data_IF_450908176950
#
_entry.id   IF_450908176950
#
_cell.length_a   1.000
_cell.length_b   1.000
_cell.length_c   1.000
_cell.angle_alpha   90.00
_cell.angle_beta   90.00
_cell.angle_gamma   90.00
#
_symmetry.space_group_name_H-M   'P 1'
#
loop_
_entity.id
_entity.type
_entity.pdbx_description
1 polymer ?
#
# COMPACT_ATOMS: atom_id res chain seq x y z
N UNK A 1 15.21 -10.97 24.07
CA UNK A 1 15.30 -11.70 22.84
C UNK A 1 14.14 -12.66 22.60
N UNK A 2 13.28 -11.85 22.43
CA UNK A 2 12.23 -12.89 22.15
C UNK A 2 11.11 -12.32 20.93
N UNK A 3 11.10 -11.39 20.50
CA UNK A 3 10.96 -10.38 19.77
C UNK A 3 10.63 -10.54 18.20
N UNK A 4 12.01 -10.92 17.93
CA UNK A 4 12.44 -11.36 16.87
C UNK A 4 11.74 -13.05 16.13
N UNK A 5 11.92 -14.11 17.17
CA UNK A 5 10.77 -15.38 16.89
C UNK A 5 9.49 -15.16 16.63
N UNK A 6 9.05 -14.27 17.63
CA UNK A 6 7.45 -14.17 17.42
C UNK A 6 7.28 -13.12 16.00
N UNK A 7 7.56 -12.67 15.30
CA UNK A 7 7.48 -12.29 14.19
C UNK A 7 7.55 -13.15 13.02
N UNK A 8 8.79 -13.79 12.73
CA UNK A 8 9.23 -15.20 12.28
C UNK A 8 7.88 -16.05 12.21
N UNK A 9 7.39 -16.67 13.53
CA UNK A 9 6.43 -17.91 13.05
C UNK A 9 5.05 -17.28 12.80
N UNK A 10 4.65 -15.77 12.93
CA UNK A 10 3.35 -15.16 12.03
C UNK A 10 3.48 -15.10 10.41
N UNK A 11 4.66 -15.01 10.27
CA UNK A 11 4.99 -14.50 8.87
C UNK A 11 4.90 -15.88 8.06
N UNK A 12 5.52 -17.49 8.44
CA UNK A 12 5.81 -18.52 8.18
C UNK A 12 4.31 -19.15 8.47
N UNK A 13 3.18 -18.68 9.08
CA UNK A 13 2.16 -19.08 9.14
C UNK A 13 0.78 -18.06 8.19
N UNK A 14 1.28 -17.07 7.84
CA UNK A 14 0.79 -16.10 7.01
C UNK A 14 0.68 -16.91 5.32
N UNK A 15 2.48 -17.12 5.12
CA UNK A 15 2.74 -17.67 4.27
C UNK A 15 2.07 -18.78 4.01
N UNK A 16 2.21 -19.98 4.53
CA UNK A 16 1.97 -21.43 4.33
C UNK A 16 0.17 -21.61 4.79
N UNK A 17 -0.62 -21.03 5.26
CA UNK A 17 -1.60 -20.97 5.41
C UNK A 17 -2.64 -21.98 6.36
N UNK A 18 -3.05 -21.79 6.84
CA UNK A 18 -3.70 -22.72 7.72
C UNK A 18 -4.15 -24.39 7.62
N UNK A 19 -3.46 -24.71 6.87
CA UNK A 19 -3.76 -26.40 5.97
C UNK A 19 -2.73 -26.83 5.94
N UNK A 20 -1.58 -27.50 7.07
CA UNK A 20 -0.53 -28.00 7.10
C UNK A 20 -1.17 -29.70 8.35
N UNK A 21 -2.11 -29.86 8.33
CA UNK A 21 -2.25 -31.22 8.32
C UNK A 21 -1.95 -32.02 7.64
N UNK A 22 -1.42 -33.17 7.46
CA UNK A 22 -1.49 -34.04 6.44
C UNK A 22 -0.20 -34.14 5.93
N UNK A 23 0.73 -33.99 5.51
CA UNK A 23 1.83 -34.81 5.42
C UNK A 23 3.17 -35.10 5.94
N UNK A 24 3.83 -36.58 6.51
CA UNK A 24 4.69 -37.74 6.99
C UNK A 24 5.66 -36.97 7.29
N UNK A 25 6.39 -37.29 8.12
CA UNK A 25 8.08 -37.73 8.06
C UNK A 25 9.17 -37.30 7.69
N UNK A 26 9.27 -36.06 8.22
CA UNK A 26 10.56 -36.01 8.19
C UNK A 26 11.05 -34.31 8.81
N UNK A 27 10.99 -34.06 9.83
CA UNK A 27 11.85 -32.89 10.27
C UNK A 27 13.40 -32.70 9.58
N UNK A 28 13.77 -32.23 8.12
CA UNK A 28 15.01 -32.55 7.47
C UNK A 28 15.76 -31.26 9.06
N UNK A 29 16.98 -31.93 9.49
CA UNK A 29 17.62 -31.34 11.02
C UNK A 29 17.72 -29.68 10.52
N UNK A 30 17.79 -29.20 10.84
CA UNK A 30 17.28 -27.45 11.35
C UNK A 30 18.67 -27.07 10.15
N UNK A 31 18.13 -26.55 9.40
CA UNK A 31 18.75 -25.32 8.37
C UNK A 31 19.35 -24.28 9.47
N UNK A 32 20.45 -24.99 10.23
CA UNK A 32 21.46 -23.53 10.54
C UNK A 32 20.69 -21.87 9.51
N UNK A 33 20.30 -21.25 10.53
CA UNK A 33 20.78 -20.03 10.13
C UNK A 33 21.38 -19.65 9.65
N UNK A 34 22.04 -19.50 8.14
CA UNK A 34 23.37 -19.28 7.80
C UNK A 34 23.41 -17.79 7.75
N UNK A 35 24.27 -16.84 7.93
CA UNK A 35 24.63 -15.73 7.50
C UNK A 35 24.42 -15.00 6.12
N UNK A 36 24.69 -15.80 5.23
CA UNK A 36 23.69 -16.40 3.81
C UNK A 36 22.27 -15.83 3.26
N UNK A 37 21.86 -16.36 4.10
CA UNK A 37 20.02 -16.75 4.58
C UNK A 37 19.95 -15.26 4.66
N UNK A 38 20.16 -14.69 6.30
CA UNK A 38 19.97 -13.70 6.67
C UNK A 38 20.20 -12.45 5.80
N UNK A 39 21.46 -12.75 5.35
CA UNK A 39 21.90 -11.34 3.72
C UNK A 39 20.60 -11.26 2.73
N UNK A 40 20.49 -12.73 2.33
CA UNK A 40 19.54 -12.50 1.69
C UNK A 40 17.79 -11.97 1.92
N UNK A 41 17.49 -12.74 3.05
CA UNK A 41 15.97 -12.85 3.48
C UNK A 41 16.24 -11.10 3.71
N UNK A 42 17.37 -10.43 4.33
CA UNK A 42 17.44 -8.87 4.18
C UNK A 42 17.16 -8.05 2.77
N UNK A 43 17.95 -8.70 1.98
CA UNK A 43 18.12 -7.89 0.45
C UNK A 43 16.23 -8.14 -0.04
N UNK A 44 15.98 -8.95 0.13
CA UNK A 44 15.00 -9.19 -0.73
C UNK A 44 13.40 -8.35 0.52
N UNK A 45 13.76 -8.39 1.53
CA UNK A 45 12.65 -7.40 2.71
C UNK A 45 13.10 -5.78 1.88
N UNK A 46 14.21 -5.36 1.57
CA UNK A 46 14.96 -3.95 0.97
C UNK A 46 14.35 -3.90 -0.11
N UNK A 47 14.14 -4.82 -1.08
CA UNK A 47 13.50 -4.50 -2.44
C UNK A 47 11.91 -4.77 -2.33
N UNK A 48 11.17 -5.25 -1.50
CA UNK A 48 9.67 -5.03 -1.17
C UNK A 48 9.70 -3.65 -0.40
N UNK A 49 10.25 -2.73 0.10
CA UNK A 49 9.88 -1.82 0.69
C UNK A 49 10.47 -1.13 -0.24
N UNK A 50 11.19 -0.80 -1.35
CA UNK A 50 11.77 0.02 -2.56
C UNK A 50 10.58 0.11 -3.67
N UNK A 51 10.46 -0.70 -3.41
CA UNK A 51 9.60 -0.95 -4.75
C UNK A 51 7.92 -0.33 -4.02
N UNK A 52 7.72 -0.87 -2.74
CA UNK A 52 6.37 0.16 -2.09
C UNK A 52 6.54 1.31 -1.97
N UNK A 53 7.73 2.35 -1.46
CA UNK A 53 7.89 3.46 -1.92
C UNK A 53 7.41 3.99 -3.79
N UNK A 54 8.22 2.96 -4.32
CA UNK A 54 7.91 3.70 -5.61
C UNK A 54 6.61 3.39 -6.17
N UNK A 55 5.96 2.31 -6.11
CA UNK A 55 4.00 2.26 -6.09
C UNK A 55 3.38 3.41 -5.37
N UNK A 56 4.38 4.15 -4.49
CA UNK A 56 3.61 5.37 -3.18
C UNK A 56 3.53 6.42 -3.50
N UNK A 57 4.90 6.90 -4.40
CA UNK A 57 5.58 7.85 -5.28
C UNK A 57 4.32 8.06 -6.11
N UNK A 58 3.95 7.20 -7.00
CA UNK A 58 3.51 7.19 -8.51
C UNK A 58 2.33 7.49 -8.09
N UNK A 59 1.51 6.48 -7.25
CA UNK A 59 0.06 6.61 -6.70
C UNK A 59 0.19 8.29 -5.84
N UNK A 60 0.68 9.25 -5.25
CA UNK A 60 0.75 10.56 -4.77
C UNK A 60 0.61 10.84 -5.78
N UNK A 61 1.63 11.00 -7.05
CA UNK A 61 1.84 11.73 -7.97
C UNK A 61 0.67 12.34 -8.63
N UNK A 62 -0.01 11.15 -9.32
CA UNK A 62 -1.17 10.83 -10.01
C UNK A 62 -2.36 11.62 -8.88
N UNK A 63 -2.25 11.67 -7.88
CA UNK A 63 -3.17 11.48 -6.80
C UNK A 63 -3.45 13.68 -7.06
N UNK A 64 -1.77 13.90 -7.15
CA UNK A 64 -1.96 15.57 -7.17
C UNK A 64 -2.67 15.66 -8.59
N UNK A 65 -1.80 15.20 -9.67
CA UNK A 65 -2.67 15.96 -10.70
C UNK A 65 -3.96 15.88 -11.24
N UNK A 66 -5.04 14.78 -10.22
CA UNK A 66 -6.08 14.68 -10.49
C UNK A 66 -6.53 15.59 -9.44
N UNK A 67 -6.39 15.92 -8.39
CA UNK A 67 -6.64 16.74 -7.56
C UNK A 67 -6.72 18.17 -8.05
N UNK A 68 -5.68 18.50 -8.30
CA UNK A 68 -5.05 19.68 -9.15
C UNK A 68 -6.42 19.81 -10.29
N UNK A 69 -6.18 19.60 -10.94
CA UNK A 69 -7.26 19.06 -12.10
C UNK A 69 -8.63 19.34 -11.71
N UNK A 70 -8.71 18.81 -10.88
CA UNK A 70 -10.33 19.24 -10.69
C UNK A 70 -10.57 20.27 -9.42
N UNK A 71 -9.93 21.21 -9.16
CA UNK A 71 -9.73 21.82 -8.56
C UNK A 71 -9.57 23.05 -8.96
N UNK A 72 -8.79 23.17 -10.59
CA UNK A 72 -9.29 24.09 -11.49
C UNK A 72 -10.34 24.18 -12.57
N UNK A 73 -11.00 23.08 -12.53
CA UNK A 73 -12.30 22.38 -13.37
C UNK A 73 -13.64 23.06 -12.21
N UNK A 74 -14.15 23.00 -10.91
CA UNK A 74 -14.19 23.18 -10.03
C UNK A 74 -14.69 24.79 -9.94
N UNK A 75 -13.53 25.94 -10.55
CA UNK A 75 -13.63 26.67 -10.59
C UNK A 75 -14.26 27.61 -11.52
N UNK A 76 -14.42 26.58 -12.51
CA UNK A 76 -15.54 27.25 -14.14
C UNK A 76 -16.92 26.61 -13.34
N UNK A 77 -17.69 28.29 -13.39
CA UNK A 77 -19.07 27.81 -13.10
C UNK A 77 -19.88 27.13 -14.34
N UNK A 78 -19.46 26.86 -15.54
CA UNK A 78 -19.80 26.66 -16.46
C UNK A 78 -19.79 25.08 -16.92
N UNK A 79 -18.65 24.65 -15.95
CA UNK A 79 -18.36 22.95 -15.98
C UNK A 79 -19.40 22.38 -14.23
N UNK A 80 -19.21 23.46 -13.43
CA UNK A 80 -20.48 22.89 -12.36
C UNK A 80 -21.97 22.80 -13.04
N UNK A 81 -22.38 23.62 -13.81
CA UNK A 81 -23.60 23.68 -14.05
C UNK A 81 -24.03 22.29 -14.91
N UNK A 82 -22.96 22.09 -16.21
CA UNK A 82 -22.94 21.21 -17.02
C UNK A 82 -23.08 19.76 -15.57
N UNK A 83 -22.33 19.27 -14.81
CA UNK A 83 -22.63 18.32 -14.13
C UNK A 83 -23.66 18.19 -13.42
N UNK A 84 -24.43 19.61 -13.02
CA UNK A 84 -25.57 19.33 -12.30
C UNK A 84 -26.90 18.67 -13.26
N UNK A 85 -26.59 19.81 -14.41
CA UNK A 85 -27.27 19.39 -15.40
C UNK A 85 -27.78 17.57 -15.87
N UNK A 86 -26.44 17.11 -15.61
CA UNK A 86 -26.55 16.23 -15.98
C UNK A 86 -26.23 14.84 -14.83
N UNK A 87 -26.79 14.97 -14.00
CA UNK A 87 -26.55 14.33 -12.76
C UNK A 87 -25.17 14.07 -12.09
N UNK A 88 -24.40 14.54 -12.43
CA UNK A 88 -22.77 14.00 -12.35
C UNK A 88 -21.99 14.66 -11.04
N UNK A 89 -23.05 15.96 -10.30
CA UNK A 89 -22.67 17.01 -9.22
C UNK A 89 -21.87 15.88 -8.04
N UNK A 90 -22.07 14.62 -8.14
CA UNK A 90 -21.43 14.09 -6.88
C UNK A 90 -19.94 13.78 -6.48
N UNK A 91 -19.05 13.79 -5.64
CA UNK A 91 -18.13 13.70 -5.40
C UNK A 91 -17.73 13.05 -4.61
N UNK A 92 -16.44 11.29 -5.10
CA UNK A 92 -15.92 11.13 -3.85
C UNK A 92 -15.43 11.18 -2.49
N UNK A 93 -15.99 11.03 -1.28
CA UNK A 93 -15.50 11.48 0.14
C UNK A 93 -13.76 11.71 0.33
N UNK A 94 -12.94 10.65 -0.32
CA UNK A 94 -11.69 10.27 -0.47
C UNK A 94 -11.00 11.80 -1.25
N UNK A 95 -11.67 12.06 -2.41
CA UNK A 95 -11.08 13.17 -3.27
C UNK A 95 -11.45 14.43 -2.63
N UNK A 96 -13.13 14.90 -2.32
CA UNK A 96 -13.18 16.06 -1.62
C UNK A 96 -12.82 16.64 -0.71
N UNK A 97 -12.15 15.24 0.46
CA UNK A 97 -11.63 15.62 1.84
C UNK A 97 -9.84 15.96 1.08
N UNK A 98 -9.95 15.90 -0.44
CA UNK A 98 -8.32 16.18 -0.34
C UNK A 98 -7.92 17.70 -1.01
N UNK A 99 -9.35 17.81 -1.87
CA UNK A 99 -9.81 19.22 -1.99
C UNK A 99 -10.00 20.65 -0.97
N UNK A 100 -10.49 19.80 -0.18
CA UNK A 100 -10.75 21.12 1.52
C UNK A 100 -9.09 21.19 2.28
N UNK A 101 -8.48 19.93 2.05
CA UNK A 101 -7.26 19.85 2.75
C UNK A 101 -6.01 20.93 2.42
N UNK A 102 -6.02 20.57 1.31
CA UNK A 102 -4.95 21.09 0.41
C UNK A 102 -4.66 22.44 -0.01
N UNK A 103 -5.70 23.60 0.93
CA UNK A 103 -5.66 24.90 0.68
C UNK A 103 -5.57 25.44 2.42
N UNK A 104 -5.45 24.37 3.40
CA UNK A 104 -5.00 24.02 4.57
C UNK A 104 -3.57 23.85 4.44
N UNK A 105 -2.31 24.70 4.41
CA UNK A 105 -1.23 24.36 4.72
C UNK A 105 -0.85 25.53 5.33
N UNK A 106 0.14 25.52 6.94
CA UNK A 106 0.96 26.63 6.76
C UNK A 106 2.43 26.03 6.24
#
# INVERSE_FOLDING_TARGET
MQAATAKRIVEDRRRRGKHLKQHSGRTPGGQKLSPASLIRAYQEEVDRKRSMIRRADAARDRLLLVTEALRRLRRSEQFMALLEDEDLATMPENIAARLTQAGARP
#
